data_IF_532584138350
#
_entry.id   IF_532584138350
#
_cell.length_a   1.000
_cell.length_b   1.000
_cell.length_c   1.000
_cell.angle_alpha   90.00
_cell.angle_beta   90.00
_cell.angle_gamma   90.00
#
_symmetry.space_group_name_H-M   'P 1'
#
loop_
_entity.id
_entity.type
_entity.pdbx_description
1 polymer ?
#
# COMPACT_ATOMS: atom_id res chain seq x y z
N UNK A 1 12.54 -18.94 -16.90
CA UNK A 1 12.80 -18.79 -15.58
C UNK A 1 11.86 -17.81 -14.93
N UNK A 2 10.96 -18.38 -14.87
CA UNK A 2 10.06 -17.21 -13.70
C UNK A 2 9.91 -16.96 -12.67
N UNK A 3 10.49 -15.47 -12.63
CA UNK A 3 10.80 -15.07 -11.63
C UNK A 3 9.24 -14.54 -10.92
N UNK A 4 8.65 -15.28 -9.77
CA UNK A 4 7.71 -15.85 -8.89
C UNK A 4 8.16 -14.42 -8.28
N UNK A 5 7.35 -13.33 -8.54
CA UNK A 5 7.28 -11.98 -7.93
C UNK A 5 7.33 -12.10 -6.55
N UNK A 6 7.69 -12.27 -5.11
CA UNK A 6 7.24 -11.87 -4.25
C UNK A 6 5.99 -10.82 -4.51
N UNK A 7 4.20 -11.38 -4.10
CA UNK A 7 3.65 -10.48 -4.07
C UNK A 7 4.38 -8.98 -3.02
N UNK A 8 4.04 -7.59 -3.86
CA UNK A 8 4.55 -6.85 -3.30
C UNK A 8 3.45 -6.54 -1.69
N UNK A 9 4.33 -7.38 -0.72
CA UNK A 9 3.93 -6.52 0.35
C UNK A 9 4.18 -5.59 1.29
N UNK A 10 3.52 -4.87 1.37
CA UNK A 10 3.48 -3.19 2.29
C UNK A 10 4.77 -3.50 3.63
N UNK A 11 5.69 -2.90 4.36
CA UNK A 11 6.54 -2.83 4.73
C UNK A 11 5.60 -3.53 6.64
N UNK A 12 4.53 -2.98 6.69
CA UNK A 12 3.67 -4.11 8.05
C UNK A 12 3.44 -5.18 7.92
N UNK A 13 3.11 -5.72 6.65
CA UNK A 13 1.92 -7.00 6.81
C UNK A 13 2.56 -7.87 7.66
N UNK A 14 4.11 -8.35 7.71
CA UNK A 14 4.42 -9.49 8.47
C UNK A 14 3.90 -9.28 10.32
N UNK A 15 3.98 -7.62 10.56
CA UNK A 15 3.70 -7.35 11.86
C UNK A 15 1.89 -7.79 11.74
N UNK A 16 1.41 -7.38 10.73
CA UNK A 16 -0.30 -7.53 10.60
C UNK A 16 -1.07 -9.35 11.29
N UNK A 17 0.12 -9.93 9.76
CA UNK A 17 -0.19 -11.35 10.14
C UNK A 17 -0.03 -11.79 11.61
N UNK A 18 1.30 -11.72 12.29
CA UNK A 18 1.12 -12.08 13.83
C UNK A 18 0.34 -11.36 14.66
N UNK A 19 -0.30 -9.97 14.62
CA UNK A 19 -0.86 -9.61 15.33
C UNK A 19 -2.59 -10.17 15.07
N UNK A 20 -2.76 -10.55 14.04
CA UNK A 20 -4.33 -11.03 13.56
C UNK A 20 -4.21 -12.76 14.55
N UNK A 21 -2.89 -13.31 14.02
CA UNK A 21 -2.54 -14.97 14.45
C UNK A 21 -2.66 -14.85 15.86
N UNK A 22 -2.73 -13.59 16.75
CA UNK A 22 -2.19 -13.66 18.14
C UNK A 22 -3.94 -13.19 18.44
N UNK A 23 -4.24 -12.25 17.82
CA UNK A 23 -6.06 -11.73 18.02
C UNK A 23 -6.84 -13.36 18.08
N UNK A 24 -6.95 -14.00 16.94
CA UNK A 24 -7.45 -15.35 16.66
C UNK A 24 -7.43 -16.06 17.77
N UNK A 25 -6.52 -16.26 18.20
CA UNK A 25 -6.09 -17.83 19.01
C UNK A 25 -6.18 -17.49 20.60
N UNK A 26 -6.46 -16.02 20.97
CA UNK A 26 -7.23 -15.39 21.74
C UNK A 26 -8.84 -15.47 21.63
N UNK A 27 -9.18 -15.51 20.57
CA UNK A 27 -10.81 -15.17 20.70
C UNK A 27 -11.73 -16.27 21.38
N UNK A 28 -11.53 -17.40 21.58
CA UNK A 28 -11.99 -18.43 22.60
C UNK A 28 -12.34 -18.00 24.05
N UNK A 29 -11.21 -17.01 24.23
CA UNK A 29 -10.85 -16.84 25.37
C UNK A 29 -11.81 -15.41 26.14
N UNK A 30 -12.25 -15.24 24.97
CA UNK A 30 -13.15 -13.49 24.87
C UNK A 30 -13.90 -13.15 26.32
N UNK A 31 -14.64 -14.49 26.21
CA UNK A 31 -15.56 -14.61 27.87
C UNK A 31 -14.64 -14.26 29.17
N UNK A 32 -13.43 -14.73 29.15
CA UNK A 32 -12.72 -14.22 30.25
C UNK A 32 -12.44 -13.37 30.56
N UNK A 33 -13.07 -11.83 29.82
CA UNK A 33 -12.02 -10.80 29.67
C UNK A 33 -10.47 -10.57 30.46
N UNK A 34 -9.57 -11.25 29.62
CA UNK A 34 -8.27 -11.73 29.96
C UNK A 34 -7.68 -10.48 29.47
N UNK A 35 -7.11 -10.28 30.19
CA UNK A 35 -5.84 -9.09 30.27
C UNK A 35 -5.24 -8.91 28.70
N UNK A 36 -5.07 -10.42 28.30
CA UNK A 36 -3.85 -10.88 27.23
C UNK A 36 -4.98 -10.18 25.82
N UNK A 37 -5.87 -10.67 26.02
CA UNK A 37 -7.30 -10.39 24.94
C UNK A 37 -7.18 -9.22 24.65
N UNK A 38 -7.76 -8.48 25.75
CA UNK A 38 -7.64 -6.85 25.48
C UNK A 38 -6.92 -5.61 25.11
N UNK A 39 -4.92 -6.63 25.63
CA UNK A 39 -4.01 -5.96 24.94
C UNK A 39 -4.26 -6.76 23.44
N UNK A 40 -4.18 -7.66 23.29
CA UNK A 40 -4.60 -7.81 21.70
C UNK A 40 -5.43 -6.59 20.69
N UNK A 41 -6.22 -6.91 21.50
CA UNK A 41 -7.26 -6.35 20.80
C UNK A 41 -6.98 -4.68 20.57
N UNK A 42 -6.40 -3.82 21.06
CA UNK A 42 -5.51 -2.64 21.59
C UNK A 42 -4.63 -3.30 20.71
N UNK A 43 -3.83 -3.43 20.39
CA UNK A 43 -2.26 -3.60 19.39
C UNK A 43 -3.13 -3.80 18.06
N UNK A 44 -3.86 -4.70 18.03
CA UNK A 44 -4.70 -4.88 16.40
C UNK A 44 -5.34 -3.39 15.95
N UNK A 45 -5.73 -2.83 16.89
CA UNK A 45 -6.26 -1.18 16.51
C UNK A 45 -5.70 -0.58 16.38
N UNK A 46 -4.39 -0.48 17.05
CA UNK A 46 -2.92 0.59 16.74
C UNK A 46 -2.36 0.47 15.28
N UNK A 47 -1.73 -0.92 15.28
CA UNK A 47 -1.41 -1.70 13.66
C UNK A 47 -2.37 -1.26 12.59
N UNK A 48 -3.59 -1.24 12.72
CA UNK A 48 -4.56 -0.75 12.00
C UNK A 48 -4.72 0.93 11.51
N UNK A 49 -4.90 1.78 12.68
CA UNK A 49 -4.37 3.14 12.91
C UNK A 49 -3.19 3.50 11.87
N UNK A 50 -2.19 2.79 12.21
CA UNK A 50 -0.92 2.99 11.44
C UNK A 50 -0.80 3.03 10.05
N UNK A 51 -1.80 1.28 9.42
CA UNK A 51 -1.70 1.51 8.20
C UNK A 51 -2.36 2.11 7.35
N UNK A 52 -4.04 2.53 7.92
CA UNK A 52 -4.56 3.84 7.76
C UNK A 52 -3.96 5.16 7.28
N UNK A 53 -2.75 5.51 8.23
CA UNK A 53 -2.06 6.95 7.76
C UNK A 53 -1.16 6.42 6.75
N UNK A 54 -0.37 5.35 6.50
CA UNK A 54 0.30 5.09 5.81
C UNK A 54 -0.65 5.00 4.66
N UNK A 55 -1.32 4.21 4.05
CA UNK A 55 -2.38 4.24 3.09
C UNK A 55 -2.57 5.59 2.70
N UNK A 56 -3.07 6.60 3.78
CA UNK A 56 -3.70 8.00 3.02
C UNK A 56 -2.02 8.45 2.29
N UNK A 57 -1.25 8.28 2.77
CA UNK A 57 0.36 8.87 2.21
C UNK A 57 0.88 8.44 1.11
N UNK A 58 0.36 7.09 0.76
CA UNK A 58 0.80 6.49 -0.35
C UNK A 58 -0.19 6.56 -0.97
N UNK A 59 -1.65 6.70 -1.14
CA UNK A 59 -2.35 7.35 -1.74
C UNK A 59 -2.25 8.87 -2.27
N UNK A 60 -1.78 9.82 -1.55
CA UNK A 60 -1.38 11.12 -1.82
C UNK A 60 -0.16 11.02 -3.02
N UNK A 61 0.78 10.16 -2.82
CA UNK A 61 1.79 9.85 -3.50
C UNK A 61 1.77 9.36 -4.95
N UNK A 62 1.03 8.54 -5.11
CA UNK A 62 0.13 7.83 -5.67
C UNK A 62 -0.60 8.95 -7.10
N UNK A 63 -1.13 10.16 -5.92
CA UNK A 63 -1.89 10.86 -7.02
C UNK A 63 -0.77 11.75 -7.03
N UNK A 64 0.04 12.66 -6.92
CA UNK A 64 1.34 13.34 -7.50
C UNK A 64 1.80 12.24 -8.39
N UNK A 65 2.14 11.10 -8.72
CA UNK A 65 2.84 10.48 -9.67
C UNK A 65 2.03 10.61 -11.33
N UNK A 66 0.68 10.47 -10.78
CA UNK A 66 -0.44 10.56 -11.29
C UNK A 66 -0.42 11.85 -12.26
N UNK A 67 0.04 13.25 -11.74
CA UNK A 67 -0.14 14.36 -12.03
C UNK A 67 0.80 14.49 -12.72
N UNK A 68 2.25 13.95 -12.58
CA UNK A 68 3.82 14.05 -12.89
C UNK A 68 3.67 13.52 -14.60
N UNK A 69 2.91 12.44 -14.49
CA UNK A 69 2.76 11.42 -15.62
C UNK A 69 2.19 12.42 -16.67
N UNK A 70 1.12 13.08 -16.40
CA UNK A 70 0.14 13.96 -17.49
C UNK A 70 1.29 15.24 -17.70
N UNK A 71 1.79 15.79 -16.83
CA UNK A 71 2.70 16.60 -16.82
C UNK A 71 4.38 15.95 -18.11
N UNK A 72 4.68 15.13 -17.67
CA UNK A 72 5.69 13.98 -19.13
C UNK A 72 4.96 14.07 -20.45
N UNK A 73 3.85 13.19 -20.41
CA UNK A 73 3.33 13.56 -21.36
C UNK A 73 3.34 14.77 -22.61
N UNK A 74 2.82 15.95 -21.91
CA UNK A 74 3.19 17.42 -22.32
C UNK A 74 4.12 17.86 -22.92
N UNK A 75 4.95 17.63 -21.93
CA UNK A 75 6.41 18.07 -22.18
C UNK A 75 6.76 17.26 -23.70
N UNK A 76 6.97 15.81 -23.60
CA UNK A 76 7.22 15.38 -24.70
C UNK A 76 6.63 15.50 -25.62
N UNK A 77 5.28 16.05 -26.05
CA UNK A 77 4.70 16.24 -27.15
C UNK A 77 4.89 17.96 -27.60
N UNK A 78 5.80 18.14 -26.81
CA UNK A 78 6.48 19.73 -26.69
C UNK A 78 7.61 19.74 -27.73
N UNK A 79 8.45 18.62 -26.65
CA UNK A 79 9.63 18.59 -27.73
C UNK A 79 9.42 17.32 -28.66
N UNK A 80 8.59 17.07 -29.01
CA UNK A 80 8.19 15.97 -30.58
C UNK A 80 7.76 17.24 -31.66
N UNK A 81 7.34 18.24 -30.87
CA UNK A 81 6.71 19.52 -31.92
C UNK A 81 8.18 20.37 -32.30
N UNK A 82 9.24 20.33 -31.29
CA UNK A 82 10.41 20.73 -31.10
C UNK A 82 11.49 20.04 -32.56
N UNK A 83 11.34 18.95 -32.57
CA UNK A 83 11.99 18.11 -33.12
C UNK A 83 13.37 17.82 -32.34
N UNK A 84 13.13 17.42 -31.19
CA UNK A 84 14.01 17.39 -30.39
C UNK A 84 13.70 15.99 -29.09
N UNK A 85 14.61 15.15 -30.42
CA UNK A 85 14.49 13.75 -30.04
C UNK A 85 14.97 13.44 -28.79
N UNK A 86 16.31 13.89 -28.47
CA UNK A 86 16.65 13.66 -27.20
C UNK A 86 15.80 13.76 -25.87
N UNK A 87 15.43 14.95 -26.05
CA UNK A 87 14.35 15.79 -24.69
C UNK A 87 13.20 14.69 -25.05
N UNK A 88 12.44 13.83 -25.68
CA UNK A 88 11.60 12.85 -26.16
C UNK A 88 12.22 11.61 -24.93
N UNK A 89 13.44 11.04 -25.68
CA UNK A 89 13.89 9.65 -25.11
C UNK A 89 13.83 10.09 -23.38
N UNK A 90 14.32 11.21 -23.19
CA UNK A 90 14.18 11.32 -21.64
C UNK A 90 13.21 11.23 -20.88
N UNK A 91 12.01 11.90 -21.57
CA UNK A 91 10.83 12.21 -20.60
C UNK A 91 10.37 10.55 -21.21
N UNK A 92 10.26 9.95 -21.89
CA UNK A 92 9.48 8.41 -22.01
C UNK A 92 10.71 7.75 -21.31
N UNK A 93 11.59 7.96 -20.37
CA UNK A 93 12.52 7.12 -19.83
C UNK A 93 12.03 7.45 -18.32
N UNK A 94 11.59 8.41 -17.84
CA UNK A 94 11.01 9.30 -16.69
C UNK A 94 9.57 8.84 -16.34
N UNK A 95 8.84 8.71 -17.74
CA UNK A 95 7.35 8.17 -17.53
C UNK A 95 7.48 7.08 -17.53
N UNK A 96 8.20 6.05 -17.87
CA UNK A 96 8.55 4.45 -17.85
C UNK A 96 9.03 4.58 -16.32
N UNK A 97 9.92 5.25 -15.61
CA UNK A 97 9.70 4.77 -14.12
C UNK A 97 8.78 5.73 -12.87
N UNK A 98 8.30 6.71 -13.44
CA UNK A 98 6.98 7.25 -12.69
C UNK A 98 5.97 6.08 -12.85
N UNK A 99 5.89 5.53 -14.06
CA UNK A 99 4.57 4.50 -13.86
C UNK A 99 5.03 3.58 -13.22
N UNK A 100 6.27 2.82 -13.31
CA UNK A 100 6.29 1.28 -12.24
C UNK A 100 6.21 2.00 -11.14
N UNK A 101 6.95 2.99 -10.53
CA UNK A 101 6.40 3.27 -9.22
C UNK A 101 4.69 3.24 -8.88
N UNK A 102 4.33 4.00 -9.79
CA UNK A 102 3.28 4.19 -9.77
C UNK A 102 2.53 2.72 -9.35
N UNK A 103 2.75 1.67 -9.93
CA UNK A 103 1.79 0.82 -10.17
C UNK A 103 2.76 -0.37 -9.15
N UNK A 104 3.44 -0.01 -8.10
CA UNK A 104 4.51 -0.81 -7.15
C UNK A 104 3.29 -0.33 -5.89
N UNK A 105 3.45 0.55 -5.87
CA UNK A 105 2.34 1.67 -4.41
C UNK A 105 0.75 1.64 -4.57
N UNK A 106 0.22 1.12 -6.25
CA UNK A 106 -1.11 1.24 -6.23
C UNK A 106 -1.39 -0.69 -5.94
N UNK A 107 -0.36 -1.48 -5.95
CA UNK A 107 -0.39 -3.06 -5.67
C UNK A 107 -0.63 -3.01 -3.54
N UNK A 108 0.50 -2.00 -3.51
CA UNK A 108 1.02 -2.19 -1.78
C UNK A 108 -0.13 -1.18 -1.24
N UNK A 109 -0.96 -0.59 -1.92
CA UNK A 109 -2.05 0.09 -1.13
C UNK A 109 -3.23 -0.81 -1.60
N UNK A 110 -3.57 -2.07 -2.46
CA UNK A 110 -4.63 -2.50 -2.63
C UNK A 110 -4.23 -3.66 -1.19
N UNK A 111 -2.93 -4.13 -0.85
CA UNK A 111 -3.19 -5.00 -0.13
C UNK A 111 -2.94 -4.63 1.49
N UNK A 112 -2.92 -3.20 1.66
CA UNK A 112 -3.01 -2.49 2.69
C UNK A 112 -4.52 -2.49 3.01
N UNK A 113 -5.09 -2.63 2.48
CA UNK A 113 -7.12 -2.19 2.24
C UNK A 113 -7.28 -3.67 2.29
N UNK A 114 -7.12 -4.68 1.86
CA UNK A 114 -6.98 -6.51 2.42
C UNK A 114 -6.80 -6.55 4.12
N UNK A 115 -5.75 -5.99 4.09
CA UNK A 115 -5.36 -5.96 5.48
C UNK A 115 -6.64 -5.57 7.06
N UNK A 116 -6.50 -4.08 6.57
CA UNK A 116 -7.58 -3.45 7.20
C UNK A 116 -8.89 -3.96 7.05
N UNK A 117 -9.59 -4.34 5.93
CA UNK A 117 -10.64 -4.90 6.11
C UNK A 117 -10.69 -6.09 6.83
N UNK A 118 -9.75 -6.95 6.66
CA UNK A 118 -9.48 -8.29 7.90
C UNK A 118 -8.98 -8.01 9.31
N UNK A 119 -8.59 -7.24 9.86
CA UNK A 119 -8.47 -6.46 10.98
C UNK A 119 -9.91 -5.74 11.29
N UNK A 120 -10.60 -5.03 10.80
CA UNK A 120 -11.69 -4.83 10.80
C UNK A 120 -13.23 -5.88 11.25
N UNK A 121 -13.10 -6.49 10.45
CA UNK A 121 -13.71 -7.81 10.41
C UNK A 121 -13.65 -8.71 11.88
N UNK A 122 -12.03 -8.61 11.96
CA UNK A 122 -12.09 -9.59 13.33
C UNK A 122 -12.28 -8.88 14.28
N UNK A 123 -12.41 -7.36 14.73
CA UNK A 123 -13.14 -6.35 15.85
C UNK A 123 -14.72 -6.68 15.55
N UNK A 124 -15.21 -7.07 14.40
CA UNK A 124 -16.07 -6.60 14.63
C UNK A 124 -17.19 -7.43 14.57
N UNK A 125 -16.86 -8.82 14.14
CA UNK A 125 -17.43 -10.03 14.80
C UNK A 125 -17.72 -10.17 15.95
N UNK A 126 -18.75 -9.67 16.93
CA UNK A 126 -18.71 -9.46 18.26
C UNK A 126 -19.70 -10.47 18.78
#
# INVERSE_FOLDING_TARGET
MFVVSRPSRHFLADEVDKLVRNFELLRPYKQDSSAKFEQAKTDLVDIMKRLRLQHDKDQETVEQLRRRLIGLVTSKLRAQANRDFELCDFFDADHQDSSIRRDKLNAELRKMGEDIAKMSGLLTEE
#
